data_IF_129604714427
#
_entry.id   IF_129604714427
#
_cell.length_a   1.000
_cell.length_b   1.000
_cell.length_c   1.000
_cell.angle_alpha   90.00
_cell.angle_beta   90.00
_cell.angle_gamma   90.00
#
_symmetry.space_group_name_H-M   'P 1'
#
loop_
_entity.id
_entity.type
_entity.pdbx_description
1 polymer ?
#
# COMPACT_ATOMS: atom_id res chain seq x y z
N UNK A 1 -16.72 3.50 9.33
CA UNK A 1 -16.06 2.38 7.81
C UNK A 1 -16.31 1.77 7.02
N UNK A 2 -17.09 0.79 8.06
CA UNK A 2 -17.74 -0.55 7.49
C UNK A 2 -19.74 0.44 7.01
N UNK A 3 -19.69 1.29 7.00
CA UNK A 3 -20.91 2.28 6.29
C UNK A 3 -20.81 2.50 4.75
N UNK A 4 -19.45 3.08 4.61
CA UNK A 4 -19.49 3.72 3.31
C UNK A 4 -19.26 2.67 2.31
N UNK A 5 -18.84 0.97 2.74
CA UNK A 5 -18.97 0.29 1.60
C UNK A 5 -20.31 -0.75 1.94
N UNK A 6 -21.13 -0.47 2.09
CA UNK A 6 -22.48 -1.09 1.89
C UNK A 6 -22.95 -0.61 0.77
N UNK A 7 -22.43 0.83 0.19
CA UNK A 7 -23.24 1.54 -0.53
C UNK A 7 -23.17 1.30 -2.27
N UNK A 8 -21.79 0.72 -2.53
CA UNK A 8 -21.18 0.09 -3.63
C UNK A 8 -21.82 -1.02 -3.88
N UNK A 9 -22.75 -1.32 -4.61
CA UNK A 9 -23.43 -2.25 -5.89
C UNK A 9 -21.55 -2.43 -6.07
N UNK A 10 -21.60 -4.31 -6.48
CA UNK A 10 -20.48 -5.15 -6.74
C UNK A 10 -20.48 -4.16 -8.45
N UNK A 11 -19.56 -3.12 -8.29
CA UNK A 11 -19.33 -2.16 -9.84
C UNK A 11 -18.05 -2.98 -10.14
N UNK A 12 -18.15 -3.26 -11.51
CA UNK A 12 -16.67 -3.84 -12.05
C UNK A 12 -15.46 -3.57 -12.03
N UNK A 13 -15.23 -3.18 -11.00
CA UNK A 13 -13.57 -2.05 -10.48
C UNK A 13 -13.31 -3.30 -9.79
N UNK A 14 -13.44 -4.60 -9.46
CA UNK A 14 -12.27 -5.45 -8.99
C UNK A 14 -11.65 -5.07 -7.58
N UNK A 15 -12.39 -4.10 -7.10
CA UNK A 15 -11.74 -3.44 -5.64
C UNK A 15 -12.27 -4.77 -4.53
N UNK A 16 -11.31 -5.85 -3.96
CA UNK A 16 -11.06 -6.18 -2.85
C UNK A 16 -10.58 -5.59 -1.75
N UNK A 17 -11.34 -5.23 -0.78
CA UNK A 17 -11.10 -4.25 0.46
C UNK A 17 -10.18 -5.33 1.26
N UNK A 18 -9.16 -4.46 1.71
CA UNK A 18 -8.46 -6.00 2.50
C UNK A 18 -9.33 -5.99 4.20
N UNK A 19 -9.43 -6.50 4.35
CA UNK A 19 -10.00 -7.30 5.99
C UNK A 19 -9.43 -6.71 7.08
N UNK A 20 -9.36 -5.75 8.20
CA UNK A 20 -8.50 -5.31 9.21
C UNK A 20 -7.34 -6.74 9.49
N UNK A 21 -8.27 -7.38 10.33
CA UNK A 21 -7.18 -8.46 10.72
C UNK A 21 -5.90 -8.84 9.87
N UNK A 22 -6.57 -9.06 8.45
CA UNK A 22 -5.11 -9.23 7.58
C UNK A 22 -4.37 -8.00 7.47
N UNK A 23 -4.79 -6.89 7.34
CA UNK A 23 -3.88 -5.49 7.73
C UNK A 23 -2.96 -5.70 8.47
N UNK A 24 -3.69 -5.91 10.00
CA UNK A 24 -3.07 -5.84 11.40
C UNK A 24 -1.83 -6.87 11.04
N UNK A 25 -1.97 -8.10 10.54
CA UNK A 25 -1.45 -9.59 10.65
C UNK A 25 -0.21 -9.13 9.41
N UNK A 26 -0.34 -8.45 8.21
CA UNK A 26 0.67 -7.97 7.32
C UNK A 26 1.79 -6.90 7.96
N UNK A 27 0.95 -5.97 8.79
CA UNK A 27 1.96 -5.10 9.70
C UNK A 27 2.87 -5.73 10.29
N UNK A 28 2.54 -6.62 11.23
CA UNK A 28 3.35 -7.22 12.37
C UNK A 28 4.34 -8.08 11.95
N UNK A 29 3.76 -8.89 10.43
CA UNK A 29 4.69 -10.04 9.96
C UNK A 29 5.71 -9.46 9.72
N UNK A 30 5.85 -8.36 9.12
CA UNK A 30 7.17 -7.61 8.23
C UNK A 30 7.79 -6.66 9.49
N UNK A 31 7.16 -6.45 10.46
CA UNK A 31 7.90 -5.40 11.68
C UNK A 31 8.09 -4.33 11.37
N UNK A 32 6.75 -3.58 10.89
CA UNK A 32 6.39 -2.15 10.74
C UNK A 32 6.62 -1.47 12.34
N UNK A 33 7.51 -0.51 12.30
CA UNK A 33 7.52 0.53 13.64
C UNK A 33 7.62 1.74 12.76
N UNK A 34 7.74 2.75 13.83
CA UNK A 34 7.51 4.32 14.22
C UNK A 34 8.72 4.93 13.19
N UNK A 35 9.61 4.12 12.70
CA UNK A 35 10.76 4.67 11.90
C UNK A 35 10.72 4.44 10.43
N UNK A 36 9.86 3.57 10.28
CA UNK A 36 9.63 3.05 9.02
C UNK A 36 9.33 3.77 8.05
N UNK A 37 9.35 3.49 7.20
CA UNK A 37 8.99 4.52 5.52
C UNK A 37 7.80 3.39 4.94
N UNK A 38 6.49 3.75 4.82
CA UNK A 38 5.55 2.12 4.33
C UNK A 38 5.00 2.51 3.00
N UNK A 39 5.47 1.57 2.44
CA UNK A 39 4.73 1.96 0.73
C UNK A 39 3.47 1.24 0.40
N UNK A 40 2.27 1.72 -0.06
CA UNK A 40 1.15 0.81 -1.22
C UNK A 40 1.02 1.01 -2.27
N UNK A 41 1.83 0.78 -2.91
CA UNK A 41 1.68 0.97 -4.46
C UNK A 41 0.41 0.46 -5.31
N UNK A 42 -0.53 0.24 -4.55
CA UNK A 42 -2.45 -0.33 -4.90
C UNK A 42 -3.04 0.16 -3.89
N UNK A 43 -2.27 1.38 -3.53
CA UNK A 43 -3.17 1.73 -2.11
C UNK A 43 -4.76 1.66 -2.09
N UNK A 44 -5.57 1.61 -3.08
CA UNK A 44 -7.16 1.36 -3.07
C UNK A 44 -7.58 2.79 -2.57
N UNK A 45 -8.68 2.53 -1.69
CA UNK A 45 -9.33 3.44 -0.64
C UNK A 45 -7.94 3.75 0.77
N UNK A 46 -7.09 3.63 0.64
CA UNK A 46 -6.19 3.90 1.69
C UNK A 46 -6.09 2.77 3.16
N UNK A 47 -6.71 1.96 3.03
CA UNK A 47 -6.46 1.30 4.46
C UNK A 47 -5.16 0.60 4.77
N UNK A 48 -4.39 0.43 4.30
CA UNK A 48 -2.84 -0.19 4.67
C UNK A 48 -2.31 0.76 5.69
N UNK A 49 -1.96 1.94 4.68
CA UNK A 49 -1.43 3.47 5.04
C UNK A 49 -2.53 4.17 6.18
N UNK A 50 -3.32 3.82 6.34
CA UNK A 50 -4.36 4.24 7.76
C UNK A 50 -4.30 3.56 8.89
N UNK A 51 -4.20 1.96 8.72
CA UNK A 51 -3.50 1.23 9.69
C UNK A 51 -2.29 1.58 10.11
N UNK A 52 -1.22 1.25 9.13
CA UNK A 52 0.30 1.68 9.51
C UNK A 52 0.32 3.24 10.08
N UNK A 53 -0.37 4.00 9.56
CA UNK A 53 0.10 5.25 10.52
C UNK A 53 -0.71 5.56 11.70
N UNK A 54 -2.05 4.95 12.04
CA UNK A 54 -2.42 4.50 13.51
C UNK A 54 -1.37 4.42 14.04
N UNK A 55 -0.93 2.67 14.27
CA UNK A 55 0.06 2.06 15.12
C UNK A 55 1.44 2.52 14.86
N UNK A 56 1.75 3.46 13.52
CA UNK A 56 3.11 4.13 13.84
C UNK A 56 3.39 5.10 15.11
N UNK A 57 1.80 6.16 14.86
CA UNK A 57 1.51 6.89 15.61
C UNK A 57 1.47 7.14 17.29
N UNK A 58 0.85 5.12 17.56
CA UNK A 58 1.08 5.16 18.65
C UNK A 58 1.63 4.94 19.33
N UNK A 59 3.01 4.10 18.97
CA UNK A 59 4.24 3.74 19.14
C UNK A 59 4.91 4.66 19.47
N UNK A 60 4.92 6.33 18.81
CA UNK A 60 5.23 6.99 18.71
C UNK A 60 4.95 7.86 20.05
N UNK A 61 3.72 6.98 20.92
CA UNK A 61 4.10 8.12 22.09
C UNK A 61 2.30 8.56 22.50
N UNK A 62 1.65 9.21 20.59
CA UNK A 62 0.62 9.60 20.50
C UNK A 62 0.41 10.85 19.68
N UNK A 63 -0.80 11.00 19.20
CA UNK A 63 -0.77 12.01 18.39
C UNK A 63 -0.16 13.51 17.98
N UNK A 64 0.32 13.89 19.20
CA UNK A 64 0.45 15.50 20.04
C UNK A 64 2.17 14.87 20.00
N UNK A 65 3.10 13.94 19.40
CA UNK A 65 4.45 13.84 19.54
C UNK A 65 5.09 14.67 17.99
N UNK A 66 6.39 15.17 18.03
CA UNK A 66 6.91 15.92 16.44
C UNK A 66 7.28 14.42 16.02
N UNK A 67 7.49 12.92 16.47
CA UNK A 67 7.47 11.76 15.81
C UNK A 67 6.03 11.32 14.74
N UNK A 68 5.14 11.98 15.55
CA UNK A 68 3.57 11.44 14.46
C UNK A 68 3.56 12.59 13.82
N UNK A 69 4.02 13.73 13.73
CA UNK A 69 4.02 14.89 12.49
C UNK A 69 4.67 14.33 11.58
N UNK A 70 5.91 13.80 11.77
CA UNK A 70 6.89 13.59 10.56
C UNK A 70 6.33 11.71 10.26
N UNK A 71 5.84 11.50 10.93
CA UNK A 71 4.90 9.72 10.16
C UNK A 71 4.13 10.20 9.72
N UNK A 72 3.44 11.10 9.51
CA UNK A 72 2.29 11.94 8.64
C UNK A 72 2.61 12.51 7.75
N UNK A 73 3.71 12.76 7.66
CA UNK A 73 4.39 14.06 6.43
C UNK A 73 5.47 13.28 5.67
N UNK A 74 6.05 12.31 6.22
CA UNK A 74 7.24 12.06 5.09
C UNK A 74 7.40 10.39 5.14
N UNK A 75 6.23 9.61 5.91
CA UNK A 75 6.51 8.15 6.30
C UNK A 75 5.63 7.37 5.84
N UNK A 76 4.75 7.59 5.24
CA UNK A 76 3.00 6.84 4.40
C UNK A 76 3.05 7.20 2.65
N UNK A 77 3.35 6.66 1.92
CA UNK A 77 3.29 6.40 0.26
C UNK A 77 2.07 5.75 -0.03
N UNK A 78 1.74 6.15 -0.98
CA UNK A 78 0.71 4.99 -2.15
C UNK A 78 0.87 6.00 -3.21
N UNK A 79 0.38 4.78 -3.97
CA UNK A 79 0.01 4.93 -5.39
C UNK A 79 -1.41 4.12 -5.67
N UNK A 80 -2.32 5.16 -6.87
CA UNK A 80 -3.75 4.48 -7.58
C UNK A 80 -4.01 4.90 -8.69
N UNK A 81 -4.12 3.95 -9.19
CA UNK A 81 -4.34 4.46 -10.81
C UNK A 81 -5.92 5.09 -10.85
N UNK A 82 -6.80 4.18 -10.41
CA UNK A 82 -7.77 5.23 -10.31
C UNK A 82 -8.36 6.43 -9.63
N UNK A 83 -9.17 7.18 -10.45
CA UNK A 83 -8.90 8.55 -10.25
C UNK A 83 -10.23 8.53 -8.55
N UNK A 84 -11.06 8.02 -9.44
CA UNK A 84 -12.23 8.32 -8.31
C UNK A 84 -11.57 7.22 -6.97
N UNK A 85 -10.49 6.36 -6.81
CA UNK A 85 -10.18 5.58 -5.83
C UNK A 85 -9.19 6.56 -5.29
N UNK A 86 -8.23 7.16 -5.96
CA UNK A 86 -7.46 8.03 -5.52
C UNK A 86 -7.80 9.07 -4.74
N UNK A 87 -9.33 9.65 -4.99
CA UNK A 87 -10.31 11.04 -4.53
C UNK A 87 -10.43 10.51 -3.06
N UNK A 88 -10.92 9.36 -2.95
CA UNK A 88 -11.37 8.53 -1.82
C UNK A 88 -10.49 8.22 -0.71
N UNK A 89 -9.04 7.64 -1.64
CA UNK A 89 -8.28 7.48 -0.78
C UNK A 89 -7.40 8.57 0.17
N UNK A 90 -7.12 9.84 -0.15
CA UNK A 90 -7.15 11.16 -0.40
C UNK A 90 -7.97 11.63 1.34
N UNK A 91 -9.19 11.62 0.78
CA UNK A 91 -10.51 11.85 1.57
C UNK A 91 -10.58 11.25 3.06
N UNK A 92 -9.97 9.94 2.67
CA UNK A 92 -9.43 9.11 3.93
C UNK A 92 -8.65 9.12 5.01
N UNK A 93 -7.22 9.31 3.85
CA UNK A 93 -6.18 10.09 4.67
C UNK A 93 -6.42 11.50 5.40
N UNK A 94 -7.07 12.44 5.03
CA UNK A 94 -7.60 13.76 5.61
C UNK A 94 -8.59 13.16 6.91
N UNK A 95 -9.06 12.39 6.97
CA UNK A 95 -10.38 12.37 7.80
C UNK A 95 -9.36 11.46 8.81
N UNK A 96 -8.38 10.25 8.76
CA UNK A 96 -7.88 10.26 9.94
C UNK A 96 -6.32 11.38 10.37
N UNK A 97 -6.59 13.05 9.91
CA UNK A 97 -5.45 13.99 10.22
C UNK A 97 -4.09 13.19 9.58
N UNK A 98 -3.54 12.89 8.58
CA UNK A 98 -2.59 12.60 7.77
C UNK A 98 -1.98 14.03 7.91
N UNK A 99 -2.45 15.27 7.01
CA UNK A 99 -1.54 16.60 7.23
C UNK A 99 -1.20 16.47 5.87
N UNK A 100 -0.27 15.76 5.19
CA UNK A 100 0.39 16.12 4.02
C UNK A 100 0.41 14.84 3.68
N UNK A 101 -0.75 14.33 2.10
CA UNK A 101 -0.79 13.32 1.82
C UNK A 101 0.72 12.66 0.42
N UNK A 102 1.20 11.75 1.03
CA UNK A 102 1.91 11.10 0.08
C UNK A 102 1.33 10.33 -1.05
N UNK A 103 0.35 10.53 -1.61
CA UNK A 103 -0.47 9.75 -2.44
C UNK A 103 -0.22 10.07 -3.83
N UNK A 104 0.06 9.31 -4.66
CA UNK A 104 0.39 9.69 -6.46
C UNK A 104 -0.19 8.76 -6.92
N UNK A 105 -1.72 9.67 -8.18
CA UNK A 105 -2.47 9.23 -9.31
C UNK A 105 -1.45 8.68 -10.41
N UNK A 106 -0.71 7.26 -10.45
CA UNK A 106 0.02 6.77 -11.20
C UNK A 106 0.00 5.42 -11.26
N UNK A 107 -0.26 4.59 -12.70
CA UNK A 107 0.24 3.49 -12.90
C UNK A 107 1.53 2.70 -12.57
N UNK A 108 1.00 2.01 -11.18
CA UNK A 108 2.41 0.82 -10.73
C UNK A 108 2.70 0.05 -11.49
N UNK A 109 2.29 0.20 -13.03
CA UNK A 109 3.12 -0.81 -14.29
C UNK A 109 4.42 0.04 -15.12
N UNK A 110 4.38 1.19 -14.81
CA UNK A 110 4.88 2.41 -15.78
C UNK A 110 6.60 2.50 -14.96
N UNK A 111 7.20 2.78 -15.99
CA UNK A 111 8.51 3.33 -14.90
C UNK A 111 8.72 4.38 -14.14
N UNK A 112 7.59 5.46 -14.86
CA UNK A 112 7.12 7.13 -13.55
C UNK A 112 7.20 6.34 -12.32
N UNK A 113 5.93 5.19 -12.14
CA UNK A 113 5.98 4.74 -10.92
C UNK A 113 6.89 4.69 -10.26
N UNK A 114 8.02 3.62 -11.07
CA UNK A 114 9.22 3.14 -10.16
C UNK A 114 10.08 3.60 -9.80
N UNK A 115 9.94 5.09 -10.87
CA UNK A 115 10.95 6.32 -10.38
C UNK A 115 10.64 7.08 -8.77
N UNK A 116 9.68 7.34 -8.92
CA UNK A 116 8.99 7.60 -8.23
C UNK A 116 9.12 6.96 -6.50
N UNK A 117 9.35 5.67 -6.87
CA UNK A 117 9.46 5.05 -5.55
C UNK A 117 10.26 4.47 -5.41
N UNK A 118 11.65 4.61 -6.00
CA UNK A 118 12.88 4.86 -5.58
C UNK A 118 13.20 6.15 -4.72
N UNK A 119 12.46 7.38 -5.35
CA UNK A 119 13.06 8.82 -4.56
C UNK A 119 12.27 8.44 -3.06
N UNK A 120 11.56 7.84 -2.77
CA UNK A 120 10.78 7.89 -1.58
C UNK A 120 11.53 7.36 -0.13
N UNK A 121 12.61 6.27 -0.50
CA UNK A 121 13.61 5.57 0.24
C UNK A 121 12.97 4.76 1.26
N UNK A 122 12.28 3.74 0.41
CA UNK A 122 10.69 2.73 0.93
C UNK A 122 11.65 1.61 2.11
N UNK A 123 11.06 1.53 3.42
CA UNK A 123 11.55 0.24 3.92
C UNK A 123 10.89 -0.55 4.14
N UNK A 124 9.49 -0.96 4.11
CA UNK A 124 8.51 -1.66 4.36
C UNK A 124 7.32 -1.48 3.04
N UNK A 125 6.97 -2.31 2.71
CA UNK A 125 5.84 -2.38 1.77
C UNK A 125 4.54 -3.36 2.23
N UNK A 126 3.12 -3.44 2.49
CA UNK A 126 2.23 -3.71 2.45
C UNK A 126 1.41 -3.30 1.13
N UNK A 127 1.15 -4.19 0.86
CA UNK A 127 0.21 -4.16 -0.34
C UNK A 127 -0.66 -5.33 -0.65
N UNK A 128 -1.69 -5.31 -1.32
CA UNK A 128 -3.19 -5.98 -1.84
C UNK A 128 -3.59 -5.73 -3.32
N UNK A 129 -2.61 -6.12 -4.18
CA UNK A 129 -2.96 -5.40 -5.56
C UNK A 129 -4.10 -6.28 -6.38
N UNK A 130 -4.10 -5.49 -7.37
CA UNK A 130 -5.70 -5.85 -7.85
C UNK A 130 -5.39 -7.33 -8.69
N UNK A 131 -5.97 -8.80 -8.31
CA UNK A 131 -6.19 -9.84 -9.28
C UNK A 131 -6.40 -9.98 -10.20
N UNK A 132 -7.24 -9.29 -11.06
CA UNK A 132 -7.66 -9.52 -11.83
C UNK A 132 -6.61 -9.30 -12.90
N UNK A 133 -6.41 -10.42 -14.26
CA UNK A 133 -5.51 -10.73 -15.24
C UNK A 133 -5.25 -9.09 -16.07
N UNK A 134 -5.90 -8.48 -16.25
CA UNK A 134 -6.18 -7.12 -17.18
C UNK A 134 -4.96 -5.94 -15.88
N UNK A 135 -4.93 -6.28 -14.93
CA UNK A 135 -4.55 -5.09 -14.32
C UNK A 135 -3.14 -5.78 -13.63
N UNK A 136 -2.75 -7.06 -14.42
CA UNK A 136 -1.22 -7.37 -14.23
C UNK A 136 -0.76 -7.40 -13.25
N UNK A 137 -1.12 -8.00 -12.28
CA UNK A 137 -0.62 -8.00 -10.23
C UNK A 137 1.12 -8.50 -10.67
N UNK A 138 1.27 -9.13 -11.16
CA UNK A 138 3.03 -9.40 -11.07
C UNK A 138 3.76 -8.33 -11.73
N UNK A 139 3.61 -8.08 -12.37
CA UNK A 139 3.98 -5.99 -13.12
C UNK A 139 4.30 -5.55 -11.90
N UNK A 140 2.77 -5.43 -11.37
CA UNK A 140 3.15 -4.09 -10.27
C UNK A 140 4.07 -4.76 -9.16
N UNK A 141 3.51 -6.16 -8.69
CA UNK A 141 4.99 -6.25 -7.86
C UNK A 141 6.55 -6.17 -8.12
N UNK A 142 6.44 -6.75 -9.29
CA UNK A 142 8.02 -7.07 -9.93
C UNK A 142 8.47 -5.53 -9.91
N UNK A 143 7.68 -4.33 -10.53
CA UNK A 143 7.93 -2.70 -9.98
C UNK A 143 8.17 -2.85 -8.86
N UNK A 144 8.26 -2.89 -8.12
CA UNK A 144 7.77 -2.34 -6.81
C UNK A 144 9.33 -3.38 -5.61
N UNK A 145 9.54 -4.67 -5.97
CA UNK A 145 10.47 -4.90 -5.71
C UNK A 145 11.96 -4.59 -6.23
N UNK A 146 12.12 -3.88 -8.08
CA UNK A 146 13.00 -3.59 -8.40
C UNK A 146 12.99 -1.91 -7.83
N UNK A 147 12.04 -1.41 -7.42
CA UNK A 147 12.44 0.15 -7.03
C UNK A 147 12.42 0.14 -5.89
N UNK A 148 12.49 -1.01 -4.62
CA UNK A 148 12.63 -0.91 -3.49
C UNK A 148 14.17 -0.90 -3.10
N UNK A 149 14.88 -0.58 -1.89
CA UNK A 149 16.47 -0.98 -1.46
C UNK A 149 16.23 -2.37 -1.07
N UNK A 150 17.31 -2.97 -1.51
CA UNK A 150 17.86 -4.56 -0.78
C UNK A 150 17.53 -4.59 0.67
N UNK A 151 16.81 -5.54 1.32
CA UNK A 151 16.94 -5.27 2.36
C UNK A 151 15.30 -5.15 3.03
N UNK A 152 14.65 -4.23 2.11
CA UNK A 152 13.08 -3.86 2.29
C UNK A 152 12.48 -4.61 2.39
N UNK A 153 11.68 -5.19 3.58
CA UNK A 153 10.64 -5.73 4.24
C UNK A 153 9.17 -5.54 3.00
N UNK A 154 8.54 -6.85 2.52
CA UNK A 154 7.80 -6.41 1.64
C UNK A 154 6.34 -8.15 1.86
N UNK A 155 5.06 -7.09 2.04
CA UNK A 155 4.31 -8.10 2.54
C UNK A 155 3.24 -8.31 1.79
N UNK A 156 2.74 -9.14 0.35
CA UNK A 156 2.07 -9.25 -0.52
C UNK A 156 0.70 -9.99 -0.57
N UNK A 157 -0.61 -9.63 -0.56
CA UNK A 157 -1.35 -10.65 -1.05
C UNK A 157 -1.23 -10.91 -2.23
N UNK A 158 -1.34 -12.69 -2.75
CA UNK A 158 -1.09 -12.66 -4.27
C UNK A 158 -2.04 -14.22 -4.51
N UNK A 159 -3.19 -14.05 -5.09
CA UNK A 159 -3.52 -15.31 -5.54
C UNK A 159 -2.09 -16.49 -6.13
N UNK A 160 -2.18 -17.19 -5.00
CA UNK A 160 -1.70 -18.47 -5.46
C UNK A 160 -1.48 -19.28 -6.79
N UNK A 161 -2.36 -19.52 -7.30
CA UNK A 161 -2.39 -20.17 -9.23
C UNK A 161 -1.70 -18.98 -9.67
N UNK A 162 -1.45 -17.63 -9.59
CA UNK A 162 -0.78 -17.15 -10.25
C UNK A 162 0.81 -16.74 -9.94
N UNK A 163 1.33 -17.55 -8.61
CA UNK A 163 2.30 -18.23 -8.41
C UNK A 163 2.84 -18.88 -9.22
N UNK A 164 2.08 -20.12 -8.46
CA UNK A 164 2.81 -21.16 -8.92
C UNK A 164 2.65 -21.64 -10.58
N UNK A 165 1.88 -20.84 -11.71
CA UNK A 165 1.62 -21.55 -12.97
C UNK A 165 1.59 -20.34 -13.82
N UNK A 166 2.45 -19.15 -13.50
CA UNK A 166 2.63 -18.22 -14.38
C UNK A 166 4.39 -18.02 -14.13
N UNK A 167 5.21 -17.63 -15.34
CA UNK A 167 6.77 -17.28 -15.72
C UNK A 167 7.16 -16.71 -14.36
N UNK A 168 6.69 -15.67 -14.60
CA UNK A 168 6.97 -14.64 -13.48
C UNK A 168 6.60 -14.72 -11.88
N UNK A 169 5.74 -15.17 -12.11
CA UNK A 169 5.24 -15.94 -10.90
C UNK A 169 6.40 -16.70 -10.05
N UNK A 170 6.64 -17.57 -10.98
CA UNK A 170 7.86 -18.42 -10.66
C UNK A 170 9.49 -17.83 -10.09
N UNK A 171 9.56 -16.84 -10.82
CA UNK A 171 10.69 -16.08 -10.93
C UNK A 171 10.93 -15.11 -9.76
N UNK A 172 9.61 -15.16 -9.09
CA UNK A 172 9.16 -13.74 -7.56
C UNK A 172 9.16 -14.64 -6.89
N UNK A 173 9.17 -16.43 -6.41
CA UNK A 173 9.54 -16.66 -5.74
C UNK A 173 10.77 -17.53 -5.34
N UNK A 174 11.75 -17.12 -6.35
CA UNK A 174 12.98 -17.42 -6.62
C UNK A 174 14.50 -16.34 -5.86
N UNK A 175 13.37 -15.24 -5.48
CA UNK A 175 14.13 -14.23 -5.13
C UNK A 175 13.92 -13.74 -3.52
#
# INVERSE_FOLDING_TARGET
FNEFNRYKKKSDSGQVFTPDHITSFMYRLIDVDKDDRVLDAACGSGAFLVKAMCNMVKEAGGVKTKKAATIKDVQLYGIEFDREIFALACANMLIHKDGKTNLEQLDSRTQEACDWIKSKNITKVLMNPPFESKYGCLVIVDNVLRSVAKGTKCAFILPDKKLEKDRKGKKLLEH
#
